data_IF_004091091149
#
_entry.id   IF_004091091149
#
_cell.length_a   1.000
_cell.length_b   1.000
_cell.length_c   1.000
_cell.angle_alpha   90.00
_cell.angle_beta   90.00
_cell.angle_gamma   90.00
#
_symmetry.space_group_name_H-M   'P 1'
#
loop_
_entity.id
_entity.type
_entity.pdbx_description
1 polymer ?
#
# COMPACT_ATOMS: atom_id res chain seq x y z
N UNK A 1 40.74 21.28 41.01
CA UNK A 1 40.44 21.50 42.45
C UNK A 1 39.26 20.88 42.76
N UNK A 2 39.30 19.44 43.08
CA UNK A 2 38.28 18.64 43.57
C UNK A 2 36.72 18.73 42.77
N UNK A 3 35.97 17.78 42.45
CA UNK A 3 35.86 16.19 43.39
C UNK A 3 34.51 16.25 42.81
N UNK A 4 34.76 15.05 42.18
CA UNK A 4 33.43 13.50 42.10
C UNK A 4 32.42 13.70 43.17
N UNK A 5 31.05 12.98 41.87
CA UNK A 5 30.74 11.96 42.64
C UNK A 5 29.45 11.57 41.93
N UNK A 6 30.31 9.53 41.99
CA UNK A 6 29.30 8.64 41.14
C UNK A 6 27.98 8.42 42.40
N UNK A 7 27.28 8.16 41.33
CA UNK A 7 25.74 6.90 42.70
C UNK A 7 25.93 6.16 41.82
N UNK A 8 26.22 4.82 42.04
CA UNK A 8 25.51 3.58 41.48
C UNK A 8 24.97 3.20 42.73
N UNK A 9 23.46 2.58 41.84
CA UNK A 9 22.73 1.59 42.96
C UNK A 9 21.75 0.20 41.98
N UNK A 10 22.13 -0.47 42.60
CA UNK A 10 22.16 -1.74 41.44
C UNK A 10 20.97 -2.47 42.40
N UNK A 11 20.30 -3.40 41.82
CA UNK A 11 19.44 -4.75 42.30
C UNK A 11 18.10 -4.20 42.64
N UNK A 12 17.55 -5.62 42.04
CA UNK A 12 16.74 -6.60 42.91
C UNK A 12 16.13 -7.44 41.64
N UNK A 13 16.52 -8.74 41.38
CA UNK A 13 15.64 -9.84 41.22
C UNK A 13 14.92 -10.30 41.83
N UNK A 14 13.71 -10.26 41.39
CA UNK A 14 13.01 -11.59 42.45
C UNK A 14 12.52 -12.40 41.71
N UNK A 15 13.15 -13.96 41.64
CA UNK A 15 12.37 -15.36 41.03
C UNK A 15 11.58 -15.29 42.05
N UNK A 16 10.22 -16.12 41.54
CA UNK A 16 9.40 -17.05 42.30
C UNK A 16 8.73 -17.86 41.37
N UNK A 17 9.50 -19.35 41.37
CA UNK A 17 9.31 -20.81 40.90
C UNK A 17 8.03 -21.02 41.94
N UNK A 18 6.76 -21.46 41.79
CA UNK A 18 6.62 -22.56 42.13
C UNK A 18 5.56 -23.96 41.11
N UNK A 19 6.15 -24.94 41.44
CA UNK A 19 5.92 -26.23 41.08
C UNK A 19 4.70 -26.64 41.96
N UNK A 20 2.99 -27.27 41.21
CA UNK A 20 2.92 -28.77 41.28
C UNK A 20 1.59 -29.07 40.89
N UNK A 21 1.50 -29.66 40.37
CA UNK A 21 1.31 -31.16 40.50
C UNK A 21 -0.24 -31.71 40.49
N UNK A 22 -0.71 -32.21 39.29
CA UNK A 22 -1.46 -33.63 40.27
C UNK A 22 -2.97 -33.79 39.35
N UNK A 23 -3.33 -34.35 38.70
CA UNK A 23 -4.00 -36.04 38.16
C UNK A 23 -5.31 -35.95 38.20
N UNK A 24 -5.30 -36.66 36.80
CA UNK A 24 -6.90 -37.37 36.31
C UNK A 24 -7.93 -37.10 36.76
N UNK A 25 -8.98 -37.36 36.24
CA UNK A 25 -9.56 -38.40 35.79
C UNK A 25 -10.81 -38.65 34.99
N UNK A 26 -11.01 -39.64 34.16
CA UNK A 26 -11.78 -39.77 32.61
C UNK A 26 -13.39 -39.62 33.32
N UNK A 27 -14.29 -39.31 31.93
CA UNK A 27 -15.44 -39.80 32.07
C UNK A 27 -16.01 -39.38 30.63
N UNK A 28 -16.50 -40.13 29.97
CA UNK A 28 -17.45 -39.77 29.12
C UNK A 28 -18.68 -40.22 29.42
N UNK A 29 -19.27 -39.30 28.63
CA UNK A 29 -21.10 -39.58 29.07
C UNK A 29 -21.17 -38.69 27.12
N UNK A 30 -22.23 -39.95 25.82
CA UNK A 30 -22.69 -39.11 24.91
C UNK A 30 -23.93 -38.78 25.84
N UNK A 31 -24.55 -37.61 25.10
CA UNK A 31 -25.60 -37.55 25.47
C UNK A 31 -25.81 -36.60 24.01
N UNK A 32 -27.07 -37.13 22.67
CA UNK A 32 -27.70 -36.86 22.23
C UNK A 32 -27.86 -35.32 22.07
N UNK A 33 -27.88 -34.25 21.57
CA UNK A 33 -29.21 -33.22 21.11
C UNK A 33 -29.09 -32.38 20.09
N UNK A 34 -30.24 -32.77 19.08
CA UNK A 34 -30.50 -32.51 17.81
C UNK A 34 -30.69 -31.12 18.15
N UNK A 35 -30.14 -30.19 16.87
CA UNK A 35 -30.75 -29.04 15.97
C UNK A 35 -30.95 -28.06 16.72
N UNK A 36 -30.26 -26.86 16.56
CA UNK A 36 -30.64 -25.61 16.40
C UNK A 36 -29.75 -24.92 15.35
N UNK A 37 -29.61 -25.36 14.20
CA UNK A 37 -29.21 -23.99 13.32
C UNK A 37 -29.89 -22.62 13.89
N UNK A 38 -28.69 -22.24 14.81
CA UNK A 38 -29.00 -20.60 14.64
C UNK A 38 -28.03 -20.21 13.21
N UNK A 39 -29.14 -19.40 12.34
CA UNK A 39 -27.89 -19.00 11.13
C UNK A 39 -26.69 -17.69 11.95
N UNK A 40 -25.49 -18.16 11.84
CA UNK A 40 -24.80 -17.10 12.02
C UNK A 40 -24.37 -16.25 10.68
N UNK A 41 -24.73 -15.36 11.18
CA UNK A 41 -24.37 -14.08 10.46
C UNK A 41 -22.75 -13.92 10.23
N UNK A 42 -22.76 -13.87 8.64
CA UNK A 42 -21.25 -13.78 8.41
C UNK A 42 -20.77 -12.46 8.14
N UNK A 43 -19.87 -12.57 9.67
CA UNK A 43 -19.53 -11.32 10.32
C UNK A 43 -17.39 -11.16 9.61
N UNK A 44 -17.69 -10.27 8.85
CA UNK A 44 -15.98 -9.73 8.85
C UNK A 44 -15.59 -9.17 9.86
N UNK A 45 -14.39 -9.10 10.51
CA UNK A 45 -13.98 -8.21 11.35
C UNK A 45 -12.29 -7.65 10.95
N UNK A 46 -12.64 -6.08 10.97
CA UNK A 46 -11.46 -5.65 9.98
C UNK A 46 -10.55 -5.23 11.51
N UNK A 47 -8.86 -5.56 10.90
CA UNK A 47 -7.76 -5.89 11.86
C UNK A 47 -7.67 -4.42 12.94
N UNK A 48 -7.66 -4.27 13.91
CA UNK A 48 -7.53 -3.21 14.70
C UNK A 48 -6.38 -2.82 14.16
N UNK A 49 -6.81 -1.58 13.58
CA UNK A 49 -5.14 -0.92 13.39
C UNK A 49 -5.26 0.52 14.29
N UNK A 50 -4.71 0.51 15.71
CA UNK A 50 -4.66 1.55 16.65
C UNK A 50 -3.00 2.22 15.87
N UNK A 51 -3.59 3.19 15.06
CA UNK A 51 -2.15 4.40 14.34
C UNK A 51 -3.05 5.62 14.36
N UNK A 52 -2.97 6.71 14.25
CA UNK A 52 -2.98 8.18 14.36
C UNK A 52 -3.34 7.87 12.57
N UNK A 53 -4.14 8.56 12.57
CA UNK A 53 -4.77 8.74 10.91
C UNK A 53 -3.50 9.21 10.32
N UNK A 54 -2.70 8.32 9.24
CA UNK A 54 -1.36 9.02 8.97
C UNK A 54 -2.50 8.74 7.23
N UNK A 55 -3.50 8.63 7.07
CA UNK A 55 -4.40 8.15 5.90
C UNK A 55 -4.98 9.53 5.42
N UNK A 56 -4.63 10.53 4.72
CA UNK A 56 -6.07 11.73 4.16
C UNK A 56 -6.51 11.02 2.44
N UNK A 57 -7.34 11.29 2.53
CA UNK A 57 -7.95 11.46 1.08
C UNK A 57 -9.06 9.75 0.83
N UNK A 58 -9.62 10.49 -0.45
CA UNK A 58 -10.49 9.45 -1.02
C UNK A 58 -9.89 8.84 -1.93
N UNK A 59 -9.95 7.37 -1.81
CA UNK A 59 -9.15 6.67 -3.32
C UNK A 59 -10.38 6.62 -4.49
N UNK A 60 -8.75 6.78 -5.41
CA UNK A 60 -9.49 6.55 -6.91
C UNK A 60 -10.05 4.40 -7.00
N UNK A 61 -9.94 4.45 -8.81
CA UNK A 61 -10.13 3.25 -8.53
C UNK A 61 -8.00 2.71 -8.55
N UNK A 62 -8.35 1.39 -8.07
CA UNK A 62 -7.53 0.37 -8.42
C UNK A 62 -7.72 -0.57 -9.35
N UNK A 63 -6.34 -1.01 -9.86
CA UNK A 63 -6.05 -1.84 -11.16
C UNK A 63 -6.40 -3.09 -10.42
N UNK A 64 -7.78 -4.04 -11.31
CA UNK A 64 -7.71 -5.25 -11.15
C UNK A 64 -7.68 -6.00 -12.91
N UNK A 65 -6.51 -6.98 -12.61
CA UNK A 65 -6.55 -7.26 -13.72
C UNK A 65 -7.68 -8.83 -13.92
N UNK A 66 -8.43 -8.86 -14.52
CA UNK A 66 -9.23 -9.92 -15.42
C UNK A 66 -8.60 -10.76 -16.43
N UNK A 67 -8.57 -11.60 -16.42
CA UNK A 67 -7.51 -12.39 -17.35
C UNK A 67 -8.41 -13.62 -18.09
N UNK A 68 -8.47 -13.81 -18.63
CA UNK A 68 -9.34 -14.74 -19.82
C UNK A 68 -8.77 -15.78 -20.46
N UNK A 69 -8.68 -17.32 -19.69
CA UNK A 69 -7.92 -18.29 -20.24
C UNK A 69 -8.54 -19.31 -21.28
N UNK A 70 -8.56 -19.41 -22.69
CA UNK A 70 -9.21 -19.69 -23.55
C UNK A 70 -9.42 -21.44 -23.83
N UNK A 71 -8.63 -21.71 -22.58
CA UNK A 71 -9.06 -23.50 -23.27
C UNK A 71 -10.38 -24.31 -22.21
N UNK A 72 -10.44 -23.22 -21.58
CA UNK A 72 -11.40 -23.74 -20.14
C UNK A 72 -12.38 -22.73 -20.15
N UNK A 73 -12.82 -21.52 -20.65
CA UNK A 73 -13.67 -20.81 -20.45
C UNK A 73 -13.39 -20.26 -18.74
N UNK A 74 -12.62 -20.33 -18.36
CA UNK A 74 -11.92 -19.99 -17.09
C UNK A 74 -11.93 -18.56 -16.87
N UNK A 75 -12.80 -17.79 -16.46
CA UNK A 75 -12.15 -16.56 -15.86
C UNK A 75 -11.37 -16.06 -15.15
N UNK A 76 -10.68 -15.38 -14.35
CA UNK A 76 -9.37 -15.25 -14.12
C UNK A 76 -9.69 -13.61 -13.46
N UNK A 77 -10.59 -13.17 -12.14
CA UNK A 77 -10.48 -12.07 -11.87
C UNK A 77 -9.58 -11.56 -10.65
N UNK A 78 -8.81 -10.35 -10.89
CA UNK A 78 -7.95 -10.08 -9.42
C UNK A 78 -8.06 -8.87 -9.12
N UNK A 79 -8.83 -8.67 -7.85
CA UNK A 79 -9.23 -7.21 -7.17
C UNK A 79 -9.18 -6.94 -6.04
N UNK A 80 -9.28 -5.79 -5.56
CA UNK A 80 -8.95 -5.65 -3.93
C UNK A 80 -10.40 -5.33 -2.99
N UNK A 81 -10.89 -5.38 -2.27
CA UNK A 81 -12.06 -4.66 -1.11
C UNK A 81 -11.47 -4.13 -0.26
N UNK A 82 -11.67 -2.88 -0.20
CA UNK A 82 -11.30 -1.73 0.85
C UNK A 82 -11.96 -1.24 2.09
N UNK A 83 -11.86 -0.72 3.39
CA UNK A 83 -12.64 0.12 3.90
C UNK A 83 -12.76 1.56 3.27
N UNK A 84 -13.70 2.24 4.22
CA UNK A 84 -13.59 3.70 3.47
C UNK A 84 -12.58 4.99 3.74
N UNK A 85 -11.27 4.00 4.74
CA UNK A 85 -10.22 4.95 4.61
C UNK A 85 -8.62 3.89 3.61
N UNK A 86 -9.17 3.49 3.05
CA UNK A 86 -8.44 2.60 2.21
C UNK A 86 -7.60 1.41 2.43
N UNK A 87 -7.81 0.80 3.64
CA UNK A 87 -7.38 -0.14 4.08
C UNK A 87 -7.98 -1.86 3.56
N UNK A 88 -6.90 -2.70 2.83
CA UNK A 88 -7.46 -3.99 2.24
C UNK A 88 -8.23 -4.80 3.61
N UNK A 89 -9.70 -5.31 3.26
CA UNK A 89 -9.88 -6.04 3.92
C UNK A 89 -9.73 -7.50 4.03
N UNK A 90 -9.09 -8.23 4.98
CA UNK A 90 -8.52 -9.38 4.59
C UNK A 90 -9.56 -10.30 5.16
N UNK A 91 -9.52 -11.71 5.22
CA UNK A 91 -10.41 -12.81 5.56
C UNK A 91 -12.31 -12.59 5.15
N UNK A 92 -12.42 -11.99 4.10
CA UNK A 92 -13.79 -12.20 3.28
C UNK A 92 -13.71 -13.25 2.65
N UNK A 93 -14.76 -14.39 3.36
CA UNK A 93 -15.24 -15.61 3.09
C UNK A 93 -15.13 -15.55 1.22
N UNK A 94 -14.97 -16.80 0.82
CA UNK A 94 -16.21 -17.26 -0.54
C UNK A 94 -17.35 -16.92 -1.12
N UNK A 95 -18.18 -17.94 0.27
CA UNK A 95 -19.02 -17.36 0.30
C UNK A 95 -20.29 -15.80 0.22
N UNK A 96 -18.95 -15.18 0.40
CA UNK A 96 -19.77 -13.72 0.96
C UNK A 96 -19.40 -12.63 -0.94
N UNK A 97 -18.81 -13.12 -1.34
CA UNK A 97 -18.72 -12.87 -3.22
C UNK A 97 -19.96 -13.58 -3.82
N UNK A 98 -20.43 -12.52 -4.68
CA UNK A 98 -21.70 -12.99 -6.03
C UNK A 98 -20.85 -12.16 -7.21
N UNK A 99 -20.46 -12.74 -8.00
CA UNK A 99 -19.95 -12.30 -9.25
C UNK A 99 -20.98 -12.31 -10.19
N UNK A 100 -20.74 -11.16 -11.15
CA UNK A 100 -21.87 -11.19 -12.46
C UNK A 100 -20.97 -10.63 -13.63
N UNK A 101 -21.53 -11.79 -14.86
CA UNK A 101 -20.77 -11.28 -16.52
C UNK A 101 -22.42 -11.20 -17.06
N UNK A 102 -21.93 -9.95 -17.37
CA UNK A 102 -23.22 -9.35 -18.13
C UNK A 102 -24.82 -9.48 -17.32
N UNK A 103 -24.54 -9.42 -16.23
CA UNK A 103 -25.34 -9.40 -15.22
C UNK A 103 -26.30 -10.58 -14.77
N UNK A 104 -25.51 -11.75 -15.34
CA UNK A 104 -25.73 -13.04 -15.24
C UNK A 104 -24.76 -13.91 -13.59
N UNK A 105 -24.72 -14.19 -12.79
CA UNK A 105 -25.03 -14.62 -11.80
C UNK A 105 -24.26 -16.15 -11.93
N UNK A 106 -22.66 -15.71 -11.77
CA UNK A 106 -21.39 -17.15 -11.76
C UNK A 106 -22.11 -17.67 -10.57
N UNK A 107 -21.55 -19.52 -11.41
CA UNK A 107 -21.52 -20.46 -9.29
C UNK A 107 -19.85 -20.73 -10.02
N UNK A 108 -19.23 -21.47 -8.41
CA UNK A 108 -18.72 -22.63 -8.61
C UNK A 108 -17.29 -21.48 -8.94
N UNK A 109 -17.72 -20.64 -7.86
CA UNK A 109 -16.07 -19.31 -7.29
C UNK A 109 -15.37 -20.36 -6.66
N UNK A 110 -14.20 -20.06 -7.32
CA UNK A 110 -12.77 -20.43 -6.32
C UNK A 110 -12.23 -18.71 -6.22
N UNK A 111 -12.04 -19.15 -4.64
CA UNK A 111 -11.80 -17.81 -4.16
C UNK A 111 -10.64 -18.02 -3.32
N UNK A 112 -9.68 -16.91 -3.56
CA UNK A 112 -8.03 -17.45 -3.10
C UNK A 112 -7.39 -15.82 -2.61
N UNK A 113 -6.30 -15.87 -1.57
CA UNK A 113 -5.67 -14.51 -1.95
C UNK A 113 -4.41 -14.46 -2.52
N UNK A 114 -4.27 -13.91 -3.35
CA UNK A 114 -2.71 -13.70 -3.74
C UNK A 114 -2.04 -12.74 -3.27
N UNK A 115 -0.82 -13.47 -3.18
CA UNK A 115 0.56 -12.77 -2.59
C UNK A 115 1.52 -12.54 -3.81
N UNK A 116 1.15 -11.08 -5.00
CA UNK A 116 2.12 -11.09 -5.70
C UNK A 116 3.59 -10.77 -5.84
N UNK A 117 4.69 -11.09 -6.30
CA UNK A 117 5.97 -10.29 -6.29
C UNK A 117 5.55 -8.55 -6.70
N UNK A 118 6.27 -7.48 -6.18
CA UNK A 118 6.32 -6.44 -7.25
C UNK A 118 7.22 -5.88 -7.37
N UNK A 119 7.60 -4.89 -8.52
CA UNK A 119 8.15 -4.04 -8.83
C UNK A 119 8.08 -2.49 -8.60
N UNK A 120 9.22 -2.31 -7.08
CA UNK A 120 8.75 -0.73 -7.01
C UNK A 120 10.02 0.28 -7.25
N UNK A 121 9.59 1.57 -7.87
CA UNK A 121 10.38 2.40 -7.88
C UNK A 121 10.50 3.39 -6.62
N UNK A 122 11.70 3.24 -5.64
CA UNK A 122 11.78 4.32 -4.97
C UNK A 122 12.13 5.86 -5.34
N UNK A 123 11.55 7.06 -5.28
CA UNK A 123 11.66 8.07 -6.14
C UNK A 123 12.07 9.06 -4.93
N UNK A 124 13.30 9.02 -4.15
CA UNK A 124 13.24 10.27 -3.22
C UNK A 124 14.07 11.76 -3.77
N UNK A 125 13.02 12.54 -2.98
CA UNK A 125 14.10 14.28 -2.87
C UNK A 125 15.12 14.33 -2.51
N UNK A 126 15.86 15.01 -3.22
CA UNK A 126 17.48 14.94 -2.77
C UNK A 126 17.87 15.90 -3.35
N UNK A 127 17.76 17.34 -2.91
CA UNK A 127 18.25 18.49 -3.35
C UNK A 127 17.02 19.60 -2.46
N UNK A 128 17.15 20.70 -3.02
CA UNK A 128 16.39 21.77 -1.80
C UNK A 128 17.12 23.10 -2.02
N UNK A 129 16.89 24.21 -1.34
CA UNK A 129 17.66 25.73 -1.58
C UNK A 129 17.78 26.01 -0.05
N UNK A 130 17.57 24.84 0.80
CA UNK A 130 17.97 24.68 2.84
C UNK A 130 19.01 24.32 3.45
N UNK A 131 20.11 24.81 3.02
CA UNK A 131 21.85 23.79 3.47
C UNK A 131 21.26 23.44 5.08
N UNK A 132 20.84 24.48 5.32
CA UNK A 132 20.96 24.09 7.05
C UNK A 132 20.04 22.74 7.42
N UNK A 133 19.14 22.85 6.90
CA UNK A 133 18.07 21.54 6.93
C UNK A 133 18.52 20.13 5.48
N UNK A 134 19.11 20.63 4.59
CA UNK A 134 19.55 19.87 3.44
C UNK A 134 20.26 18.55 4.56
N UNK A 135 20.65 18.58 5.05
CA UNK A 135 21.48 17.86 5.93
C UNK A 135 20.81 16.85 6.82
N UNK A 136 19.73 17.20 7.45
CA UNK A 136 19.09 16.48 8.32
C UNK A 136 18.53 15.73 7.43
N UNK A 137 17.81 16.16 6.62
CA UNK A 137 16.70 15.91 5.25
C UNK A 137 17.21 14.85 4.35
N UNK A 138 18.40 15.09 3.79
CA UNK A 138 18.97 14.03 2.85
C UNK A 138 19.35 12.68 4.13
N UNK A 139 19.77 12.49 5.27
CA UNK A 139 19.69 11.34 6.22
C UNK A 139 18.12 10.98 6.49
N UNK A 140 17.10 11.83 6.48
CA UNK A 140 16.00 11.11 7.41
C UNK A 140 15.39 9.98 5.49
N UNK A 141 15.58 10.84 4.45
CA UNK A 141 14.78 10.54 3.48
C UNK A 141 16.26 9.48 3.19
N UNK A 142 17.00 9.19 3.25
CA UNK A 142 18.04 8.20 3.06
C UNK A 142 17.16 6.77 4.27
N UNK A 143 17.02 6.82 5.38
CA UNK A 143 16.64 6.30 6.22
C UNK A 143 15.11 5.85 6.23
N UNK A 144 14.78 6.63 5.67
CA UNK A 144 12.82 5.98 5.20
C UNK A 144 12.99 5.05 4.23
N UNK A 145 14.05 5.48 3.47
CA UNK A 145 14.17 4.74 2.13
C UNK A 145 14.68 2.82 2.59
N UNK A 146 15.80 3.00 3.25
CA UNK A 146 16.24 1.80 4.40
C UNK A 146 15.01 1.01 4.75
N UNK A 147 14.15 1.63 5.84
CA UNK A 147 13.15 0.73 6.30
C UNK A 147 12.32 0.27 5.10
N UNK A 148 12.04 0.87 3.92
CA UNK A 148 11.24 0.02 2.91
C UNK A 148 11.77 -1.29 2.80
N UNK A 149 13.50 -0.87 2.65
CA UNK A 149 14.10 -2.53 2.19
C UNK A 149 13.97 -3.67 2.89
N UNK A 150 13.68 -3.50 3.90
CA UNK A 150 13.48 -4.42 5.26
C UNK A 150 12.40 -5.19 5.13
N UNK A 151 11.05 -4.44 4.37
CA UNK A 151 10.20 -5.44 3.93
C UNK A 151 9.76 -5.82 2.77
N UNK A 152 10.77 -5.87 2.18
CA UNK A 152 11.05 -6.76 0.57
C UNK A 152 11.78 -8.06 0.66
N UNK A 153 10.71 -8.87 -0.06
CA UNK A 153 10.82 -10.24 -0.12
C UNK A 153 11.91 -10.46 -1.56
N UNK A 154 12.16 -11.67 -1.01
CA UNK A 154 13.50 -11.70 -2.30
C UNK A 154 13.17 -11.61 -3.59
N UNK A 155 11.82 -12.39 -4.27
CA UNK A 155 11.13 -12.38 -5.18
C UNK A 155 10.54 -10.36 -5.56
N UNK A 156 10.54 -9.55 -4.68
CA UNK A 156 10.40 -8.35 -5.37
C UNK A 156 11.48 -7.24 -6.06
N UNK A 157 11.48 -6.78 -6.78
CA UNK A 157 12.23 -6.24 -7.30
C UNK A 157 12.77 -4.17 -6.96
N UNK A 158 13.54 -3.99 -6.90
CA UNK A 158 13.70 -2.49 -6.74
C UNK A 158 14.28 -1.63 -7.11
N UNK A 159 14.22 -0.41 -7.77
CA UNK A 159 15.10 0.44 -7.89
C UNK A 159 14.81 1.76 -7.34
N UNK A 160 15.77 2.53 -7.38
CA UNK A 160 15.66 3.86 -6.80
C UNK A 160 17.01 5.41 -7.28
N UNK A 161 15.72 5.85 -7.23
CA UNK A 161 16.41 7.51 -7.59
C UNK A 161 16.34 8.47 -7.27
N UNK A 162 17.05 9.25 -6.84
CA UNK A 162 17.05 10.65 -6.21
C UNK A 162 16.56 12.20 -7.52
N UNK A 163 16.15 13.12 -6.57
CA UNK A 163 15.91 14.09 -7.32
C UNK A 163 15.99 15.47 -7.13
N UNK A 164 16.62 15.99 -7.66
CA UNK A 164 16.66 17.38 -7.34
C UNK A 164 16.36 18.61 -8.63
N UNK A 165 17.53 19.17 -8.70
CA UNK A 165 16.99 19.55 -10.00
C UNK A 165 16.87 18.69 -11.30
N UNK A 166 17.81 17.73 -11.25
CA UNK A 166 17.40 16.50 -11.97
C UNK A 166 16.93 14.81 -11.58
N UNK A 167 16.27 14.45 -12.13
CA UNK A 167 15.92 12.67 -11.99
C UNK A 167 17.30 11.97 -12.07
N UNK A 168 18.15 11.54 -11.07
CA UNK A 168 19.32 10.68 -11.26
C UNK A 168 19.02 9.10 -10.74
N UNK A 169 19.25 8.36 -11.91
CA UNK A 169 18.95 6.75 -11.04
C UNK A 169 20.22 6.32 -10.43
N UNK A 170 19.84 5.55 -9.25
CA UNK A 170 20.68 5.64 -8.22
C UNK A 170 21.41 3.87 -8.12
N UNK A 171 20.10 3.61 -8.53
CA UNK A 171 20.13 1.44 -8.83
C UNK A 171 18.89 1.55 -9.70
N UNK A 172 19.41 0.67 -10.28
CA UNK A 172 18.11 -0.25 -11.19
C UNK A 172 17.75 -1.47 -10.76
N UNK A 173 15.94 -1.76 -11.42
CA UNK A 173 15.37 -2.95 -10.77
C UNK A 173 16.42 -4.42 -10.78
N UNK A 174 17.27 -4.27 -12.05
CA UNK A 174 17.86 -5.55 -12.06
C UNK A 174 19.23 -5.60 -11.73
N UNK A 175 19.53 -4.58 -10.47
CA UNK A 175 20.77 -4.84 -10.06
C UNK A 175 20.57 -5.33 -8.22
N UNK A 176 19.25 -5.59 -8.25
CA UNK A 176 19.05 -6.62 -7.23
C UNK A 176 19.15 -5.40 -5.50
N UNK A 177 18.71 -6.21 -4.87
CA UNK A 177 18.65 -5.33 -3.58
C UNK A 177 19.81 -4.98 -2.49
N UNK A 178 21.50 -5.51 -3.17
CA UNK A 178 22.60 -4.73 -2.52
C UNK A 178 22.97 -3.79 -3.21
N UNK A 179 22.47 -3.52 -4.39
CA UNK A 179 22.86 -2.37 -5.57
C UNK A 179 22.01 -1.34 -4.37
N UNK A 180 20.79 -1.66 -4.45
CA UNK A 180 19.99 0.02 -3.51
C UNK A 180 20.54 0.02 -2.19
N UNK A 181 20.61 -0.76 -1.32
CA UNK A 181 21.46 -0.75 0.29
C UNK A 181 22.76 0.47 -0.32
N UNK A 182 24.00 -0.42 -1.13
CA UNK A 182 24.67 0.46 -1.37
C UNK A 182 24.82 1.71 -1.90
N UNK A 183 23.65 2.25 -2.62
CA UNK A 183 23.88 3.71 -3.27
C UNK A 183 22.60 4.31 -1.77
N UNK A 184 22.14 3.60 -1.08
CA UNK A 184 21.75 4.13 0.04
C UNK A 184 22.96 5.18 1.19
N UNK A 185 23.76 4.17 0.69
CA UNK A 185 25.00 4.37 1.73
C UNK A 185 25.76 5.22 0.99
N UNK A 186 26.00 5.84 0.36
CA UNK A 186 27.37 6.86 -0.77
C UNK A 186 26.10 8.15 -0.62
N UNK A 187 24.89 8.08 -0.27
CA UNK A 187 24.27 8.81 -0.44
C UNK A 187 24.33 10.34 0.60
N UNK A 188 25.30 11.28 0.30
CA UNK A 188 25.98 12.34 1.16
C UNK A 188 24.52 13.78 1.55
N UNK A 189 25.23 14.38 1.88
CA UNK A 189 24.21 15.43 2.04
C UNK A 189 23.68 16.00 0.61
N UNK A 190 22.03 16.19 0.45
CA UNK A 190 22.13 16.76 -0.69
C UNK A 190 22.77 18.04 -0.94
N UNK A 191 22.75 18.21 -2.26
CA UNK A 191 22.98 19.71 -2.86
C UNK A 191 22.02 20.85 -2.78
N UNK A 192 22.32 22.00 -2.71
CA UNK A 192 21.33 22.97 -2.91
C UNK A 192 20.69 23.21 -4.50
N UNK A 193 19.50 22.92 -4.73
CA UNK A 193 19.85 22.76 -6.28
C UNK A 193 17.87 23.46 -6.23
N UNK A 194 17.01 23.20 -6.92
CA UNK A 194 15.55 23.43 -7.26
C UNK A 194 15.08 21.79 -7.00
N UNK A 195 13.85 21.75 -6.56
CA UNK A 195 12.96 20.81 -6.72
C UNK A 195 12.10 20.10 -7.42
N UNK A 196 12.35 19.63 -8.56
CA UNK A 196 11.65 19.47 -10.11
C UNK A 196 10.91 18.14 -10.08
N UNK A 197 10.13 17.89 -8.97
CA UNK A 197 9.23 16.94 -8.37
C UNK A 197 8.29 16.49 -9.49
N UNK A 198 7.94 16.99 -10.26
CA UNK A 198 6.70 16.88 -11.20
C UNK A 198 7.79 16.17 -12.61
N UNK A 199 8.47 16.65 -13.07
CA UNK A 199 9.48 16.15 -13.76
C UNK A 199 9.59 14.65 -13.25
N UNK A 200 10.16 14.30 -12.21
CA UNK A 200 10.75 13.59 -11.74
C UNK A 200 9.88 12.33 -11.38
N UNK A 201 8.45 12.53 -11.14
CA UNK A 201 7.35 12.13 -11.34
C UNK A 201 6.79 11.19 -12.39
N UNK A 202 6.84 11.83 -13.28
CA UNK A 202 6.75 11.80 -14.45
C UNK A 202 7.67 11.33 -15.42
N UNK A 203 9.05 11.42 -15.05
CA UNK A 203 10.05 10.50 -15.73
C UNK A 203 10.00 9.08 -15.38
N UNK A 204 9.63 8.84 -13.89
CA UNK A 204 10.05 7.78 -12.94
C UNK A 204 8.49 6.98 -13.40
N UNK A 205 7.02 7.43 -13.46
CA UNK A 205 6.19 6.48 -14.50
C UNK A 205 6.84 6.05 -15.30
N UNK A 206 7.06 6.72 -16.47
CA UNK A 206 7.11 6.31 -17.86
C UNK A 206 8.17 4.86 -17.42
N UNK A 207 9.19 5.45 -16.99
CA UNK A 207 10.29 4.10 -16.88
C UNK A 207 9.54 2.71 -16.25
N UNK A 208 8.69 3.11 -15.47
CA UNK A 208 7.90 1.71 -14.71
C UNK A 208 7.14 1.40 -16.13
N UNK A 209 6.59 1.96 -17.08
CA UNK A 209 5.50 1.92 -18.69
C UNK A 209 5.60 0.54 -18.92
N UNK A 210 6.86 -0.03 -18.95
CA UNK A 210 7.54 -0.82 -19.72
C UNK A 210 7.30 -2.35 -18.79
N UNK A 211 7.22 -2.28 -17.23
CA UNK A 211 7.43 -3.57 -16.72
C UNK A 211 6.23 -4.28 -16.38
N UNK A 212 6.39 -5.34 -16.60
CA UNK A 212 5.24 -6.33 -16.38
C UNK A 212 4.54 -6.69 -14.97
N UNK A 213 3.73 -6.78 -14.65
CA UNK A 213 2.74 -7.73 -13.38
C UNK A 213 2.90 -6.26 -12.19
N UNK A 214 2.77 -6.62 -10.59
CA UNK A 214 2.86 -5.31 -10.21
C UNK A 214 3.36 -4.23 -9.98
N UNK A 215 3.56 -3.10 -10.21
CA UNK A 215 4.37 -2.15 -9.66
C UNK A 215 3.92 -0.41 -9.26
N UNK A 216 5.05 -0.48 -8.14
CA UNK A 216 4.42 1.13 -8.15
C UNK A 216 5.98 2.21 -7.48
N UNK A 217 5.70 3.04 -7.62
CA UNK A 217 6.28 4.34 -7.48
C UNK A 217 5.72 4.55 -5.76
N UNK A 218 7.19 4.77 -5.20
CA UNK A 218 6.95 5.38 -3.77
C UNK A 218 7.55 6.12 -3.59
N UNK A 219 7.36 7.96 -3.56
CA UNK A 219 7.83 9.08 -3.76
C UNK A 219 7.90 9.52 -2.35
N UNK A 220 9.05 10.07 -1.82
CA UNK A 220 9.03 10.21 -0.77
C UNK A 220 9.66 11.62 -0.98
N UNK A 221 9.14 12.42 -0.79
CA UNK A 221 8.56 14.00 -1.01
C UNK A 221 8.74 14.93 -0.22
N UNK A 222 8.70 16.09 -0.23
CA UNK A 222 7.77 17.35 0.30
C UNK A 222 6.65 17.69 -0.47
N UNK A 223 6.58 17.39 -1.66
CA UNK A 223 5.67 17.80 -2.91
C UNK A 223 5.97 19.21 -3.66
N UNK A 224 6.75 19.41 -2.93
CA UNK A 224 7.71 20.94 -3.59
C UNK A 224 7.95 20.58 -5.36
N UNK A 225 7.63 21.76 -6.35
CA UNK A 225 8.08 21.85 -7.21
C UNK A 225 8.72 23.17 -7.34
N UNK A 226 9.52 23.42 -7.96
CA UNK A 226 10.19 24.41 -8.24
C UNK A 226 10.34 25.06 -9.17
N UNK A 227 10.84 24.26 -10.03
CA UNK A 227 11.31 24.45 -11.39
C UNK A 227 10.95 23.34 -12.70
N UNK A 228 9.81 22.51 -12.83
CA UNK A 228 9.63 21.20 -13.52
C UNK A 228 9.13 21.77 -15.16
N UNK A 229 9.62 21.46 -15.90
CA UNK A 229 8.77 21.26 -17.48
C UNK A 229 7.39 21.21 -17.43
N UNK A 230 7.49 20.04 -16.73
CA UNK A 230 6.37 19.43 -16.70
C UNK A 230 4.99 20.09 -15.46
N UNK A 231 3.84 20.02 -15.93
CA UNK A 231 2.81 20.50 -15.45
C UNK A 231 2.11 19.80 -14.57
N UNK A 232 1.84 20.04 -13.03
CA UNK A 232 0.93 19.40 -11.83
C UNK A 232 -0.13 18.09 -12.99
N UNK A 233 -1.14 19.17 -13.80
CA UNK A 233 -1.97 18.27 -14.77
C UNK A 233 -1.27 17.09 -15.33
N UNK A 234 -0.43 17.57 -16.55
CA UNK A 234 -0.11 16.41 -17.01
C UNK A 234 0.63 14.93 -16.47
N UNK A 235 0.96 15.41 -15.28
CA UNK A 235 1.79 14.23 -14.22
C UNK A 235 0.35 13.54 -13.54
N UNK A 236 -0.63 14.09 -13.17
CA UNK A 236 -1.71 13.46 -12.57
C UNK A 236 -2.09 12.86 -13.52
N UNK A 237 -2.72 13.80 -15.50
CA UNK A 237 -2.85 12.44 -16.13
C UNK A 237 -1.99 11.30 -16.29
N UNK A 238 -0.63 11.49 -16.32
CA UNK A 238 0.01 9.97 -16.51
C UNK A 238 -0.15 9.41 -15.61
N UNK A 239 0.03 9.84 -14.33
CA UNK A 239 -0.20 8.73 -13.06
C UNK A 239 -2.45 8.37 -13.03
N UNK A 240 -2.93 8.91 -13.83
CA UNK A 240 -4.43 8.31 -13.81
C UNK A 240 -4.02 7.29 -15.04
N UNK A 241 -3.33 7.38 -16.06
CA UNK A 241 -3.55 6.64 -16.94
C UNK A 241 -2.09 5.65 -17.48
N UNK A 242 -1.32 5.93 -16.56
CA UNK A 242 -0.56 4.92 -16.17
C UNK A 242 -0.80 3.37 -15.49
N UNK A 243 -0.47 2.26 -15.53
CA UNK A 243 -0.88 0.42 -14.33
C UNK A 243 0.07 0.91 -13.40
N UNK A 244 0.84 2.02 -12.90
CA UNK A 244 1.67 1.99 -11.67
C UNK A 244 1.00 3.11 -10.82
N UNK A 245 0.82 2.42 -10.02
CA UNK A 245 0.28 2.57 -8.68
C UNK A 245 1.82 3.85 -7.97
N UNK A 246 0.83 4.98 -7.78
CA UNK A 246 1.96 6.00 -6.86
C UNK A 246 1.38 6.19 -4.99
N UNK A 247 2.47 5.66 -4.59
CA UNK A 247 2.31 6.00 -3.29
C UNK A 247 3.05 7.44 -2.82
N UNK A 248 2.60 7.98 -2.25
CA UNK A 248 3.91 9.33 -1.66
C UNK A 248 4.05 9.20 0.46
N UNK A 249 4.70 9.55 0.28
CA UNK A 249 5.40 9.62 1.75
C UNK A 249 6.02 10.95 1.55
N UNK A 250 4.84 11.85 2.48
CA UNK A 250 5.24 13.68 2.26
C UNK A 250 5.94 14.19 3.67
N UNK A 251 6.80 14.48 3.31
CA UNK A 251 7.96 14.80 4.19
C UNK A 251 7.78 16.61 4.84
N UNK A 252 6.67 17.22 4.99
CA UNK A 252 6.23 18.36 5.00
C UNK A 252 6.48 18.53 6.76
N UNK A 253 5.99 17.45 7.40
CA UNK A 253 6.11 17.89 8.72
C UNK A 253 7.14 17.56 9.49
N UNK A 254 7.69 16.42 8.48
CA UNK A 254 9.01 16.06 9.17
C UNK A 254 10.42 17.59 8.69
N UNK A 255 9.98 18.15 8.03
CA UNK A 255 10.49 19.47 7.40
C UNK A 255 9.95 20.73 8.28
N UNK A 256 9.00 20.78 8.85
CA UNK A 256 8.79 21.73 9.41
C UNK A 256 9.11 21.52 10.65
N UNK A 257 9.00 20.25 11.60
CA UNK A 257 9.20 19.93 12.74
C UNK A 257 11.07 20.34 12.76
N UNK A 258 11.87 20.04 12.10
CA UNK A 258 13.53 19.96 12.52
C UNK A 258 13.23 22.03 12.18
N UNK A 259 13.01 22.65 11.00
CA UNK A 259 13.14 23.99 11.15
C UNK A 259 12.43 24.61 11.99
N UNK A 260 11.41 24.37 12.85
CA UNK A 260 11.01 24.54 14.49
C UNK A 260 12.43 24.66 15.42
N UNK A 261 13.02 23.01 15.52
CA UNK A 261 14.02 22.98 16.49
C UNK A 261 15.40 23.23 16.06
N UNK A 262 15.77 23.96 14.93
CA UNK A 262 17.00 24.79 14.71
C UNK A 262 16.67 26.43 14.74
N UNK A 263 15.54 26.67 15.06
CA UNK A 263 14.82 27.76 14.86
C UNK A 263 15.10 28.83 13.32
N UNK A 264 14.86 28.07 12.33
CA UNK A 264 14.98 27.77 10.69
C UNK A 264 13.53 28.36 10.50
N UNK A 265 12.71 28.14 10.69
CA UNK A 265 11.28 28.01 10.46
C UNK A 265 10.87 29.19 9.60
N UNK A 266 11.74 30.89 9.92
CA UNK A 266 11.11 31.76 8.57
C UNK A 266 10.78 31.63 7.38
N UNK A 267 11.88 31.13 6.52
CA UNK A 267 11.92 30.86 4.99
C UNK A 267 10.55 29.68 4.60
N UNK A 268 10.50 28.96 5.63
CA UNK A 268 9.21 27.60 5.63
C UNK A 268 7.53 28.72 5.81
N UNK A 269 7.86 29.34 6.65
CA UNK A 269 6.70 30.22 6.69
C UNK A 269 5.65 30.79 5.52
N UNK A 270 6.37 31.03 4.28
CA UNK A 270 5.87 31.33 3.21
C UNK A 270 5.25 30.16 2.15
N UNK A 271 5.67 28.54 2.71
CA UNK A 271 5.37 28.02 2.02
C UNK A 271 4.24 27.23 2.25
N UNK A 272 3.51 27.19 0.93
CA UNK A 272 1.87 26.56 1.30
C UNK A 272 2.12 25.28 1.55
N UNK A 273 2.43 24.64 2.60
CA UNK A 273 2.20 22.97 2.74
C UNK A 273 0.69 22.77 2.69
N UNK A 274 -0.15 23.19 2.68
CA UNK A 274 -1.34 22.51 2.59
C UNK A 274 -2.37 21.83 0.94
N UNK A 275 -1.12 23.03 0.24
CA UNK A 275 -1.12 22.82 -1.41
C UNK A 275 -0.79 21.53 -2.09
N UNK A 276 0.98 21.81 -0.99
CA UNK A 276 1.72 20.65 -1.84
C UNK A 276 1.35 18.81 -0.44
N UNK A 277 0.81 18.95 0.08
CA UNK A 277 0.27 17.89 1.52
C UNK A 277 -1.00 17.61 -0.26
N UNK A 278 -2.06 18.13 -0.41
CA UNK A 278 -2.73 18.00 -1.37
C UNK A 278 -2.86 17.82 -3.16
N UNK A 279 -1.75 18.29 -3.69
CA UNK A 279 -1.10 17.58 -4.45
C UNK A 279 -0.20 16.22 -4.55
N UNK A 280 0.04 15.72 -3.59
CA UNK A 280 0.78 13.74 -3.26
C UNK A 280 -0.39 13.42 -2.89
N UNK A 281 -1.65 13.73 -2.06
CA UNK A 281 -2.35 13.39 -1.94
C UNK A 281 -3.58 13.06 -3.40
N UNK A 282 -4.22 14.14 -4.09
CA UNK A 282 -4.39 13.80 -5.40
C UNK A 282 -3.76 12.87 -6.72
N UNK A 283 -2.40 12.98 -6.45
CA UNK A 283 -1.72 12.50 -7.60
C UNK A 283 -1.65 10.40 -7.04
N UNK A 284 -1.23 10.52 -5.95
CA UNK A 284 -1.48 8.76 -5.43
C UNK A 284 -3.16 8.24 -5.62
N UNK A 285 -3.82 9.31 -5.22
CA UNK A 285 -5.88 8.54 -5.09
C UNK A 285 -5.71 8.45 -6.76
N UNK A 286 -4.98 9.13 -7.50
CA UNK A 286 -5.66 9.00 -9.31
C UNK A 286 -4.98 7.73 -9.93
N UNK A 287 -3.70 7.55 -9.31
CA UNK A 287 -3.55 5.96 -9.56
C UNK A 287 -3.79 5.10 -9.00
N UNK A 288 -4.67 5.41 -8.07
CA UNK A 288 -5.47 4.00 -6.94
C UNK A 288 -3.96 3.65 -5.95
N UNK A 289 -3.46 4.30 -5.70
CA UNK A 289 -2.06 4.50 -3.97
C UNK A 289 -3.28 5.58 -3.06
N UNK A 290 -2.55 5.68 -2.33
CA UNK A 290 -2.30 6.28 -1.27
C UNK A 290 -1.37 7.15 -0.74
N UNK A 291 -1.38 8.69 -0.16
CA UNK A 291 -0.34 9.67 0.37
C UNK A 291 -0.27 9.15 2.22
N UNK A 292 1.17 9.36 2.27
CA UNK A 292 1.13 8.99 3.75
C UNK A 292 1.67 10.42 4.56
N UNK A 293 1.45 11.00 5.30
CA UNK A 293 2.36 11.93 5.88
C UNK A 293 2.35 11.97 7.38
N UNK A 294 3.68 11.63 7.51
CA UNK A 294 4.17 11.06 9.35
C UNK A 294 4.37 12.60 9.48
N UNK A 295 4.07 12.48 10.80
CA UNK A 295 4.30 13.23 12.02
C UNK A 295 6.44 13.13 12.46
N UNK A 296 5.99 12.04 12.48
CA UNK A 296 7.56 11.08 13.00
C UNK A 296 8.16 10.36 12.11
N UNK A 297 9.58 9.54 12.05
CA UNK A 297 9.89 8.66 11.46
C UNK A 297 9.82 7.37 12.17
N UNK A 298 8.77 7.74 13.12
CA UNK A 298 8.61 6.28 14.53
C UNK A 298 7.13 5.73 13.09
N UNK A 299 6.71 6.88 12.59
CA UNK A 299 5.48 5.99 11.98
C UNK A 299 5.87 5.29 10.49
N UNK A 300 7.04 5.87 10.40
CA UNK A 300 7.13 4.68 8.42
C UNK A 300 7.34 3.61 8.17
N UNK A 301 7.45 2.60 10.15
CA UNK A 301 7.55 1.05 9.58
C UNK A 301 6.17 0.96 9.61
N UNK A 302 4.96 1.35 10.01
CA UNK A 302 3.63 0.65 10.16
C UNK A 302 2.98 1.47 8.72
N UNK A 303 3.49 2.85 8.19
CA UNK A 303 3.21 3.34 6.70
C UNK A 303 3.71 2.30 5.84
N UNK A 304 4.61 1.81 5.91
CA UNK A 304 5.43 0.27 5.10
C UNK A 304 4.54 -1.05 5.23
N UNK A 305 4.63 -1.29 6.30
CA UNK A 305 3.43 -2.59 6.84
C UNK A 305 2.00 -2.15 6.08
N UNK A 306 1.37 -1.20 6.11
CA UNK A 306 0.02 -1.60 5.30
C UNK A 306 0.38 -0.63 3.58
N UNK A 307 1.53 -0.16 3.08
CA UNK A 307 1.64 -0.08 1.91
C UNK A 307 2.12 -1.36 0.93
N UNK A 308 2.94 -2.35 1.90
CA UNK A 308 2.85 -3.52 1.01
C UNK A 308 1.88 -4.20 1.12
N UNK A 309 1.15 -4.21 2.42
CA UNK A 309 -0.39 -5.02 2.67
C UNK A 309 -1.00 -5.13 0.71
N UNK A 310 -1.07 -3.54 0.79
CA UNK A 310 -2.17 -3.19 -0.18
C UNK A 310 -1.59 -3.40 -1.41
N UNK A 311 -0.40 -3.25 -1.39
CA UNK A 311 0.34 -3.64 -2.87
C UNK A 311 0.66 -5.02 -3.28
N UNK A 312 0.63 -6.17 -1.93
CA UNK A 312 0.79 -7.50 -2.88
C UNK A 312 -0.60 -8.13 -2.36
N UNK A 313 -0.97 -7.72 -1.54
CA UNK A 313 -2.18 -8.93 -1.68
C UNK A 313 -3.56 -8.44 -1.96
N UNK A 314 -4.13 -9.17 -2.96
CA UNK A 314 -5.59 -8.82 -3.83
C UNK A 314 -6.35 -10.40 -3.70
N UNK A 315 -7.65 -10.50 -3.66
CA UNK A 315 -8.39 -11.49 -3.78
C UNK A 315 -8.52 -11.87 -5.36
N UNK A 316 -8.48 -13.54 -5.59
CA UNK A 316 -8.57 -13.37 -6.98
C UNK A 316 -9.63 -14.81 -6.99
N UNK A 317 -10.30 -14.36 -8.10
CA UNK A 317 -11.72 -15.37 -8.31
C UNK A 317 -11.39 -15.88 -9.21
N UNK A 318 -11.89 -16.94 -9.51
CA UNK A 318 -11.72 -18.08 -10.52
C UNK A 318 -12.99 -18.76 -10.77
N UNK A 319 -13.63 -18.43 -11.92
CA UNK A 319 -15.21 -19.07 -12.11
C UNK A 319 -14.87 -19.99 -14.16
N UNK A 320 -15.69 -20.90 -13.80
CA UNK A 320 -16.30 -20.72 -15.50
C UNK A 320 -17.20 -20.48 -16.12
N UNK A 321 -17.10 -19.57 -16.88
CA UNK A 321 -18.41 -18.43 -17.48
C UNK A 321 -19.43 -19.62 -18.25
N UNK A 322 -20.59 -19.08 -17.58
CA UNK A 322 -21.25 -19.41 -17.88
C UNK A 322 -21.96 -19.27 -19.51
N UNK A 323 -21.60 -18.20 -20.02
CA UNK A 323 -21.16 -17.66 -21.26
C UNK A 323 -19.98 -18.65 -22.19
N UNK A 324 -21.04 -19.61 -23.13
CA UNK A 324 -20.05 -20.11 -24.09
C UNK A 324 -19.44 -19.58 -25.21
N UNK A 325 -19.80 -18.56 -25.40
CA UNK A 325 -19.10 -17.70 -26.67
C UNK A 325 -17.69 -17.73 -26.37
N UNK A 326 -16.68 -17.85 -26.84
CA UNK A 326 -15.28 -17.91 -27.32
C UNK A 326 -14.95 -16.10 -27.63
N UNK A 327 -15.92 -15.73 -28.86
CA UNK A 327 -15.16 -14.29 -29.44
C UNK A 327 -16.94 -13.65 -29.25
N UNK A 328 -16.73 -12.54 -29.03
CA UNK A 328 -17.66 -11.56 -28.71
C UNK A 328 -17.33 -9.79 -28.66
N UNK A 329 -18.36 -9.42 -27.85
CA UNK A 329 -18.06 -7.92 -27.25
C UNK A 329 -16.98 -8.12 -26.48
N UNK A 330 -16.72 -7.39 -25.41
CA UNK A 330 -16.07 -7.28 -23.86
C UNK A 330 -17.12 -7.48 -22.85
N UNK A 331 -17.47 -8.43 -22.27
CA UNK A 331 -17.97 -8.62 -21.38
C UNK A 331 -18.07 -8.03 -19.90
N UNK A 332 -19.45 -7.39 -19.60
CA UNK A 332 -18.89 -6.15 -18.22
C UNK A 332 -18.62 -7.83 -16.99
N UNK A 333 -18.18 -7.27 -15.93
CA UNK A 333 -18.20 -7.94 -14.47
C UNK A 333 -18.28 -7.01 -13.44
N UNK A 334 -19.12 -7.91 -12.60
CA UNK A 334 -19.06 -7.02 -11.53
C UNK A 334 -19.28 -7.67 -10.34
N UNK A 335 -18.39 -7.57 -9.23
CA UNK A 335 -18.38 -8.21 -8.25
C UNK A 335 -19.31 -7.39 -6.67
N UNK A 336 -19.66 -8.43 -6.10
CA UNK A 336 -20.38 -7.79 -4.82
C UNK A 336 -20.33 -8.67 -3.62
N UNK A 337 -20.73 -7.71 -2.30
CA UNK A 337 -20.12 -8.85 -0.98
C UNK A 337 -21.47 -9.05 -0.54
N UNK A 338 -21.60 -10.08 -0.27
CA UNK A 338 -23.17 -10.36 -0.07
C UNK A 338 -23.10 -11.48 1.26
N UNK A 339 -24.27 -11.30 2.12
CA UNK A 339 -24.68 -12.12 3.28
C UNK A 339 -24.85 -13.26 2.76
N UNK A 340 -24.12 -15.09 2.58
CA UNK A 340 -25.08 -16.11 2.12
C UNK A 340 -26.46 -16.40 2.39
N UNK A 341 -26.30 -16.07 4.17
CA UNK A 341 -27.72 -16.22 4.57
C UNK A 341 -28.69 -15.29 4.61
N UNK A 342 -28.83 -14.40 4.13
CA UNK A 342 -29.71 -13.49 3.50
C UNK A 342 -29.69 -12.52 2.07
N UNK A 343 -29.06 -13.16 1.84
CA UNK A 343 -28.49 -12.29 -0.24
C UNK A 343 -28.17 -11.08 -0.22
N UNK A 344 -28.84 -10.35 1.10
CA UNK A 344 -27.88 -8.71 1.35
C UNK A 344 -26.87 -8.47 1.10
N UNK A 345 -26.77 -7.03 1.85
CA UNK A 345 -25.23 -6.29 1.21
C UNK A 345 -24.23 -6.95 2.53
N UNK A 346 -23.23 -7.71 2.41
CA UNK A 346 -22.14 -7.92 3.55
C UNK A 346 -22.08 -6.81 4.25
N UNK A 347 -22.19 -6.99 5.91
CA UNK A 347 -22.12 -6.09 6.77
C UNK A 347 -20.75 -6.58 7.23
N UNK A 348 -19.64 -6.00 7.10
CA UNK A 348 -18.28 -5.55 7.43
C UNK A 348 -18.10 -4.71 9.36
N UNK A 349 -17.51 -5.32 10.30
CA UNK A 349 -17.51 -4.22 11.32
C UNK A 349 -16.01 -4.50 11.69
N UNK A 350 -15.84 -3.04 11.93
CA UNK A 350 -14.45 -2.73 12.57
C UNK A 350 -14.12 -3.21 14.06
N UNK A 351 -12.89 -3.14 14.81
CA UNK A 351 -12.81 -3.90 15.80
C UNK A 351 -13.64 -2.89 17.35
N UNK A 352 -13.83 -2.15 16.62
CA UNK A 352 -15.03 -1.44 17.70
C UNK A 352 -16.48 -1.89 18.13
N UNK A 353 -16.48 -2.66 16.80
CA UNK A 353 -18.13 -3.45 16.36
C UNK A 353 -19.52 -2.00 15.58
N UNK A 354 -18.60 -1.50 15.00
CA UNK A 354 -19.24 -0.62 14.13
C UNK A 354 -19.39 -0.99 12.68
N UNK A 355 -20.45 -0.74 12.02
CA UNK A 355 -20.55 -1.30 10.81
C UNK A 355 -19.66 -0.33 9.78
N UNK A 356 -18.83 -0.84 8.80
CA UNK A 356 -18.19 -0.11 7.71
C UNK A 356 -18.37 -0.06 6.54
N UNK A 357 -18.39 0.23 5.79
CA UNK A 357 -18.45 0.32 4.01
C UNK A 357 -17.37 -0.24 3.35
N UNK A 358 -17.54 -1.08 2.56
CA UNK A 358 -16.14 -1.93 2.05
C UNK A 358 -16.94 -1.41 0.70
N UNK A 359 -15.39 -0.61 -0.31
CA UNK A 359 -15.61 -0.41 -1.61
C UNK A 359 -14.74 -1.77 -2.13
N UNK A 360 -15.26 -1.74 -3.68
CA UNK A 360 -14.76 -3.21 -4.53
C UNK A 360 -13.89 -2.27 -5.63
N UNK A 361 -12.85 -2.80 -5.73
CA UNK A 361 -12.20 -2.28 -6.67
C UNK A 361 -11.69 -3.37 -7.86
N UNK A 362 -12.17 -3.36 -9.01
CA UNK A 362 -12.65 -3.86 -9.55
C UNK A 362 -12.73 -3.53 -11.51
N UNK A 363 -11.51 -4.36 -12.02
CA UNK A 363 -11.72 -3.77 -13.59
C UNK A 363 -12.77 -4.22 -14.52
N UNK A 364 -14.09 -3.58 -15.15
CA UNK A 364 -15.43 -3.83 -15.13
C UNK A 364 -15.10 -4.67 -16.11
N UNK A 365 -14.49 -4.73 -17.09
CA UNK A 365 -14.23 -5.54 -18.35
C UNK A 365 -13.30 -6.48 -18.69
N UNK A 366 -13.61 -7.40 -19.65
CA UNK A 366 -12.96 -8.08 -20.52
C UNK A 366 -13.30 -8.59 -21.79
N UNK A 367 -12.28 -8.71 -22.77
CA UNK A 367 -12.66 -9.27 -24.21
C UNK A 367 -12.74 -10.77 -24.16
N UNK A 368 -13.43 -11.70 -24.57
CA UNK A 368 -13.02 -13.21 -24.21
C UNK A 368 -11.92 -13.06 -25.36
N UNK A 369 -11.08 -13.79 -25.87
CA UNK A 369 -10.16 -13.92 -26.98
C UNK A 369 -9.84 -15.27 -27.35
N UNK A 370 -10.14 -16.02 -28.61
CA UNK A 370 -9.34 -17.14 -28.91
C UNK A 370 -8.14 -17.89 -28.42
N UNK A 371 -7.93 -19.03 -28.34
CA UNK A 371 -7.03 -19.85 -28.15
C UNK A 371 -6.23 -19.94 -29.39
N UNK A 372 -6.32 -19.56 -30.22
CA UNK A 372 -5.47 -19.33 -31.32
C UNK A 372 -3.97 -18.33 -31.14
N UNK A 373 -3.01 -18.82 -30.75
CA UNK A 373 -1.91 -18.50 -30.03
C UNK A 373 -1.52 -16.94 -31.69
N UNK A 374 -1.05 -15.98 -31.26
CA UNK A 374 0.13 -15.26 -31.62
C UNK A 374 1.38 -15.08 -30.53
#
# INVERSE_FOLDING_TARGET
>A
MKMTKLVSVAGLLVFFLALADGSRVLGAQESQNAGQQSGQESQVTVPNRSGSSLYKGEQGPQESEVTFVPLTRTVTIKFQVEDPNGYFLPNIRRDNFAVYEDEVRQKNLAVDVEHAPVTVALLLEYGGRYHELNQSTGREVAEIARLFMDRLRNDDKVGISAYGDKLQTLADFNQGRAAVEKALDVLGTPPESELNFYDALLGTIERMRNISGRKAVIAISSGLDTFSKASYQQVLQAAQESETTVYTIGLMRLIQREASVYGTAAPFARIDWNSAEQQLEALARVSGGRAYVPDSDLEVPAIYDDLMENLRVRYVIKYVSSNTATIGPPRNIRVELIDPATGGPLKIHDASGKVVAAKVYLQASYTPKNATGD
#
